data_IF_820166721278
#
_entry.id   IF_820166721278
#
_cell.length_a   1.000
_cell.length_b   1.000
_cell.length_c   1.000
_cell.angle_alpha   90.00
_cell.angle_beta   90.00
_cell.angle_gamma   90.00
#
_symmetry.space_group_name_H-M   'P 1'
#
loop_
_entity.id
_entity.type
_entity.pdbx_description
1 polymer ?
#
# COMPACT_ATOMS: atom_id res chain seq x y z
N UNK A 1 19.66 0.79 -38.23
CA UNK A 1 19.14 0.76 -36.63
C UNK A 1 18.85 -0.95 -36.35
N UNK A 2 18.14 -1.80 -37.26
CA UNK A 2 17.37 -3.07 -36.92
C UNK A 2 18.63 -3.96 -36.68
N UNK A 3 19.46 -3.71 -37.06
CA UNK A 3 20.43 -4.69 -36.45
C UNK A 3 21.22 -4.80 -34.75
N UNK A 4 20.77 -3.83 -33.96
CA UNK A 4 21.50 -3.63 -32.50
C UNK A 4 20.76 -4.20 -31.67
N UNK A 5 19.30 -4.77 -32.05
CA UNK A 5 17.85 -5.39 -31.51
C UNK A 5 18.33 -7.11 -31.42
N UNK A 6 18.92 -7.64 -32.04
CA UNK A 6 18.87 -9.14 -32.23
C UNK A 6 19.22 -10.05 -31.27
N UNK A 7 19.74 -9.76 -29.93
CA UNK A 7 19.97 -10.82 -29.26
C UNK A 7 19.95 -10.46 -27.53
N UNK A 8 18.80 -10.16 -27.52
CA UNK A 8 17.98 -10.10 -25.91
C UNK A 8 17.01 -11.00 -26.42
N UNK A 9 17.29 -12.17 -26.12
CA UNK A 9 16.15 -13.08 -25.76
C UNK A 9 15.37 -12.94 -24.47
N UNK A 10 14.25 -12.77 -23.97
CA UNK A 10 13.61 -12.86 -22.32
C UNK A 10 14.02 -14.09 -21.99
N UNK A 11 14.48 -14.56 -21.00
CA UNK A 11 14.30 -15.56 -19.65
C UNK A 11 15.21 -14.61 -18.39
N UNK A 12 14.32 -14.51 -17.43
CA UNK A 12 14.75 -13.84 -16.18
C UNK A 12 14.93 -12.73 -16.08
N UNK A 13 13.92 -11.87 -15.19
CA UNK A 13 13.99 -10.75 -15.02
C UNK A 13 15.01 -10.05 -13.65
N UNK A 14 16.36 -9.81 -13.91
CA UNK A 14 17.10 -9.63 -12.49
C UNK A 14 17.04 -7.94 -12.37
N UNK A 15 17.27 -8.01 -11.15
CA UNK A 15 17.01 -6.11 -10.42
C UNK A 15 17.99 -5.67 -11.11
N UNK A 16 19.32 -6.39 -11.95
CA UNK A 16 20.42 -5.90 -12.64
C UNK A 16 20.20 -5.55 -14.00
N UNK A 17 19.20 -5.48 -14.65
CA UNK A 17 19.31 -4.80 -15.74
C UNK A 17 18.79 -4.11 -16.01
N UNK A 18 19.58 -2.89 -15.98
CA UNK A 18 20.16 -0.93 -15.92
C UNK A 18 20.48 -1.05 -17.37
N UNK A 19 19.34 -0.20 -18.80
CA UNK A 19 20.36 -0.47 -19.98
C UNK A 19 20.24 1.50 -20.26
N UNK A 20 21.43 1.64 -20.37
CA UNK A 20 22.00 3.24 -20.26
C UNK A 20 21.48 3.73 -22.58
N UNK A 21 20.48 4.63 -22.86
CA UNK A 21 20.07 4.63 -24.03
C UNK A 21 20.70 6.03 -24.33
N UNK A 22 21.62 6.18 -25.64
CA UNK A 22 22.36 6.92 -25.67
C UNK A 22 20.91 8.26 -26.95
N UNK A 23 20.24 8.70 -26.46
CA UNK A 23 19.01 9.69 -27.06
C UNK A 23 19.33 10.54 -28.55
N UNK A 24 20.91 10.46 -28.70
CA UNK A 24 20.97 10.98 -29.68
C UNK A 24 21.90 10.11 -30.35
N UNK A 25 21.96 8.90 -30.49
CA UNK A 25 22.59 8.26 -31.04
C UNK A 25 22.26 7.25 -32.68
N UNK A 26 22.72 7.75 -33.81
CA UNK A 26 21.81 7.50 -35.18
C UNK A 26 21.10 8.77 -35.47
N UNK A 27 20.50 9.82 -34.44
CA UNK A 27 19.13 11.11 -35.07
C UNK A 27 20.55 12.05 -35.39
N UNK A 28 20.00 12.94 -36.40
CA UNK A 28 20.37 13.93 -37.02
C UNK A 28 20.56 14.96 -36.12
N UNK A 29 22.00 15.83 -36.17
CA UNK A 29 21.78 16.85 -35.19
C UNK A 29 21.66 18.23 -35.92
N UNK A 30 20.88 19.26 -35.00
CA UNK A 30 20.16 18.83 -34.10
C UNK A 30 19.00 17.89 -33.85
N UNK A 31 19.30 17.21 -32.45
CA UNK A 31 18.33 16.47 -32.21
C UNK A 31 16.94 16.81 -31.75
N UNK A 32 15.94 16.18 -32.75
CA UNK A 32 14.61 16.35 -32.90
C UNK A 32 13.97 15.68 -31.73
N UNK A 33 13.24 16.57 -30.63
CA UNK A 33 12.54 15.89 -29.16
C UNK A 33 11.56 14.44 -29.58
N UNK A 34 10.89 14.96 -30.56
CA UNK A 34 9.98 13.85 -30.93
C UNK A 34 10.18 12.83 -31.62
N UNK A 35 11.52 12.67 -31.89
CA UNK A 35 12.43 11.60 -32.83
C UNK A 35 12.55 10.84 -31.19
N UNK A 36 13.33 11.02 -30.06
CA UNK A 36 13.48 10.75 -29.29
C UNK A 36 12.75 9.93 -28.27
N UNK A 37 11.18 10.85 -28.26
CA UNK A 37 10.19 10.18 -27.72
C UNK A 37 9.76 9.21 -27.95
N UNK A 38 9.66 9.15 -29.75
CA UNK A 38 9.15 7.89 -30.64
C UNK A 38 10.11 6.86 -29.89
N UNK A 39 11.22 7.18 -30.27
CA UNK A 39 12.40 5.69 -29.96
C UNK A 39 12.24 5.39 -28.89
N UNK A 40 12.20 6.16 -27.44
CA UNK A 40 12.18 5.69 -25.92
C UNK A 40 10.75 5.10 -26.22
N UNK A 41 9.73 5.50 -26.76
CA UNK A 41 8.67 5.08 -26.62
C UNK A 41 8.00 3.67 -27.27
N UNK A 42 9.07 3.59 -28.73
CA UNK A 42 9.32 2.02 -28.73
C UNK A 42 10.15 0.68 -28.07
N UNK A 43 11.27 1.64 -27.46
CA UNK A 43 11.69 0.43 -26.49
C UNK A 43 11.01 0.42 -25.41
N UNK A 44 10.42 1.16 -24.70
CA UNK A 44 9.18 1.07 -23.12
C UNK A 44 7.82 0.45 -23.57
N UNK A 45 7.47 0.08 -24.91
CA UNK A 45 7.00 -0.98 -25.52
C UNK A 45 7.27 -2.26 -25.33
N UNK A 46 8.04 -2.77 -25.68
CA UNK A 46 9.45 -4.29 -25.76
C UNK A 46 10.03 -3.99 -23.84
N UNK A 47 10.29 -3.40 -23.44
CA UNK A 47 10.98 -3.12 -22.29
C UNK A 47 10.31 -2.66 -20.69
N UNK A 48 8.72 -3.00 -20.69
CA UNK A 48 8.13 -2.20 -19.60
C UNK A 48 8.14 -1.36 -18.14
N UNK A 49 9.66 -2.93 -17.92
CA UNK A 49 9.57 -2.76 -16.33
C UNK A 49 11.11 -2.39 -16.14
N UNK A 50 11.83 -1.86 -17.58
CA UNK A 50 13.29 -1.86 -17.35
C UNK A 50 13.73 -0.91 -17.04
N UNK A 51 15.02 -0.31 -15.92
CA UNK A 51 15.42 0.75 -15.58
C UNK A 51 15.75 1.48 -16.86
N UNK A 52 15.61 2.63 -17.32
CA UNK A 52 15.82 3.49 -18.59
C UNK A 52 16.80 4.38 -18.28
N UNK A 53 18.02 4.56 -18.49
CA UNK A 53 19.20 5.56 -18.07
C UNK A 53 19.07 6.33 -19.45
N UNK A 54 18.60 7.64 -19.69
CA UNK A 54 18.74 8.46 -21.08
C UNK A 54 19.71 9.29 -21.37
N UNK A 55 20.78 9.28 -21.81
CA UNK A 55 21.64 10.24 -22.08
C UNK A 55 21.26 11.09 -23.33
N UNK A 56 21.14 12.32 -23.02
CA UNK A 56 20.64 13.14 -23.76
C UNK A 56 21.22 15.03 -24.24
N UNK A 57 21.25 15.45 -25.31
CA UNK A 57 22.11 16.28 -26.01
C UNK A 57 21.61 17.60 -24.83
N UNK A 58 22.52 18.36 -24.38
CA UNK A 58 22.34 19.52 -23.56
C UNK A 58 21.16 20.56 -24.08
N UNK A 59 20.76 21.03 -25.22
CA UNK A 59 20.26 21.61 -25.65
C UNK A 59 18.68 20.91 -25.48
N UNK A 60 18.21 19.59 -25.02
CA UNK A 60 17.26 19.18 -24.72
C UNK A 60 16.90 19.47 -23.34
N UNK A 61 17.66 19.64 -22.33
CA UNK A 61 17.38 20.08 -20.91
C UNK A 61 16.51 20.85 -20.62
N UNK A 62 16.53 21.95 -21.31
CA UNK A 62 15.87 23.77 -21.69
C UNK A 62 13.96 23.11 -22.28
N UNK A 63 13.86 22.10 -22.62
CA UNK A 63 12.99 21.32 -23.55
C UNK A 63 11.97 21.00 -22.10
N UNK A 64 10.90 21.98 -21.47
CA UNK A 64 9.99 21.44 -20.78
C UNK A 64 8.89 20.01 -21.07
N UNK A 65 8.87 20.38 -22.29
CA UNK A 65 7.36 19.33 -23.04
C UNK A 65 7.93 18.10 -23.45
N UNK A 66 9.49 17.88 -23.94
CA UNK A 66 9.97 16.97 -23.64
C UNK A 66 10.40 15.83 -22.43
N UNK A 67 10.74 16.78 -21.32
CA UNK A 67 10.96 16.53 -20.30
C UNK A 67 9.33 15.74 -19.63
N UNK A 68 8.76 16.25 -19.81
CA UNK A 68 7.19 15.86 -19.33
C UNK A 68 7.07 14.53 -19.98
N UNK A 69 7.01 14.54 -20.99
CA UNK A 69 6.94 13.37 -21.78
C UNK A 69 7.51 12.14 -21.63
N UNK A 70 8.92 12.02 -21.64
CA UNK A 70 10.26 11.43 -21.18
C UNK A 70 9.53 10.83 -19.23
N UNK A 71 9.25 11.88 -18.30
CA UNK A 71 8.41 11.56 -17.42
C UNK A 71 7.31 10.56 -17.34
N UNK A 72 6.61 10.63 -17.81
CA UNK A 72 5.23 10.14 -18.14
C UNK A 72 5.63 8.90 -19.05
N UNK A 73 6.39 8.77 -19.25
CA UNK A 73 7.22 6.84 -19.95
C UNK A 73 7.28 6.31 -19.01
N UNK A 74 7.95 7.27 -17.66
CA UNK A 74 8.65 6.73 -16.47
C UNK A 74 9.94 6.54 -16.56
N UNK A 75 10.59 7.65 -17.45
CA UNK A 75 11.90 7.02 -17.68
C UNK A 75 11.93 8.53 -16.47
N UNK A 76 12.96 7.94 -15.00
CA UNK A 76 13.03 9.23 -14.47
C UNK A 76 14.53 9.14 -14.55
N UNK A 77 15.58 8.75 -15.40
CA UNK A 77 16.89 9.34 -15.24
C UNK A 77 17.69 9.50 -16.64
N UNK A 78 17.04 11.00 -16.51
CA UNK A 78 17.43 11.65 -17.86
C UNK A 78 18.66 12.18 -17.55
N UNK A 79 20.17 12.26 -18.32
CA UNK A 79 21.42 12.91 -18.04
C UNK A 79 21.42 13.80 -19.46
N UNK A 80 21.86 14.83 -19.37
CA UNK A 80 22.25 16.00 -20.65
C UNK A 80 23.39 16.35 -20.34
N UNK A 81 24.71 15.18 -20.24
CA UNK A 81 25.90 16.01 -20.49
C UNK A 81 26.87 14.76 -21.93
N UNK A 82 27.33 15.28 -22.56
CA UNK A 82 28.44 14.73 -23.11
C UNK A 82 29.26 13.80 -22.89
N UNK A 83 29.89 13.88 -21.70
CA UNK A 83 30.63 12.86 -20.99
C UNK A 83 30.69 12.47 -19.68
N UNK A 84 31.10 11.00 -19.49
CA UNK A 84 30.64 10.66 -18.68
C UNK A 84 32.62 9.85 -18.13
N UNK A 85 32.16 10.12 -16.59
CA UNK A 85 33.32 9.05 -15.88
C UNK A 85 31.83 7.84 -14.63
N UNK A 86 32.74 6.96 -15.33
CA UNK A 86 32.58 5.78 -14.72
C UNK A 86 31.58 5.56 -13.53
N UNK A 87 32.02 6.43 -12.61
CA UNK A 87 31.67 6.60 -11.31
C UNK A 87 30.81 7.34 -10.72
N UNK A 88 30.53 8.43 -12.23
CA UNK A 88 29.48 9.37 -12.00
C UNK A 88 27.77 8.30 -12.04
N UNK A 89 27.90 7.54 -13.18
CA UNK A 89 27.42 6.15 -13.48
C UNK A 89 26.34 5.69 -12.25
N UNK A 90 27.71 4.85 -11.28
CA UNK A 90 27.46 4.26 -10.14
C UNK A 90 26.52 4.72 -9.14
N UNK A 91 27.60 5.91 -8.73
CA UNK A 91 26.58 7.09 -7.99
C UNK A 91 25.35 7.39 -8.07
N UNK A 92 24.71 7.83 -9.63
CA UNK A 92 23.26 7.87 -10.16
C UNK A 92 22.75 6.63 -10.33
N UNK A 93 23.10 5.27 -10.63
CA UNK A 93 22.15 4.36 -10.27
C UNK A 93 22.08 4.21 -8.81
N UNK A 94 22.92 4.80 -7.71
CA UNK A 94 22.20 3.91 -6.45
C UNK A 94 21.79 5.37 -5.89
N UNK A 95 21.28 6.37 -6.45
CA UNK A 95 20.37 7.50 -5.95
C UNK A 95 19.30 7.12 -6.86
N UNK A 96 18.15 7.49 -6.25
CA UNK A 96 16.77 6.92 -5.80
C UNK A 96 16.17 8.42 -6.73
N UNK A 97 16.11 8.52 -8.10
CA UNK A 97 15.58 9.52 -8.75
C UNK A 97 13.75 9.51 -9.03
N UNK A 98 13.18 10.62 -8.30
CA UNK A 98 11.46 10.21 -8.56
C UNK A 98 11.50 11.74 -9.24
N UNK A 99 9.85 11.62 -9.57
CA UNK A 99 9.28 12.66 -10.04
C UNK A 99 9.46 14.11 -9.51
N UNK A 100 9.78 14.24 -8.20
CA UNK A 100 10.33 15.47 -7.62
C UNK A 100 11.33 16.06 -7.80
N UNK A 101 12.27 15.12 -8.09
CA UNK A 101 13.76 15.39 -8.60
C UNK A 101 13.58 16.22 -9.71
N UNK A 102 12.46 16.13 -10.89
CA UNK A 102 12.54 16.57 -12.32
C UNK A 102 11.56 18.02 -11.75
N UNK A 103 10.53 17.97 -11.31
CA UNK A 103 9.73 19.72 -10.66
C UNK A 103 10.92 20.68 -10.46
N UNK A 104 12.50 20.20 -9.22
CA UNK A 104 13.05 20.99 -8.92
C UNK A 104 13.89 21.39 -10.58
N UNK A 105 13.85 20.71 -11.91
CA UNK A 105 14.96 20.86 -12.79
C UNK A 105 13.79 22.18 -13.38
N UNK A 106 12.40 21.78 -13.34
CA UNK A 106 11.48 22.74 -13.79
C UNK A 106 11.51 24.07 -13.16
N UNK A 107 12.40 24.20 -12.33
CA UNK A 107 12.55 25.87 -11.81
C UNK A 107 11.16 26.08 -11.08
N UNK A 108 10.81 26.88 -10.24
CA UNK A 108 9.99 27.59 -9.72
C UNK A 108 9.74 28.48 -10.30
N UNK A 109 8.71 28.80 -11.22
CA UNK A 109 8.92 29.95 -11.55
C UNK A 109 8.09 30.83 -10.74
N UNK A 110 8.62 32.01 -10.79
CA UNK A 110 8.66 32.53 -10.14
C UNK A 110 7.60 33.78 -10.05
N UNK A 111 6.02 33.03 -9.56
CA UNK A 111 4.75 33.64 -9.68
C UNK A 111 5.13 35.05 -9.16
N UNK A 112 5.42 36.25 -9.74
CA UNK A 112 5.74 37.85 -8.83
C UNK A 112 4.00 38.45 -9.32
N UNK A 113 3.64 38.13 -7.83
CA UNK A 113 2.30 38.73 -7.49
C UNK A 113 2.57 40.01 -7.25
N UNK A 114 1.76 41.62 -7.87
CA UNK A 114 2.01 42.27 -7.75
C UNK A 114 1.26 42.81 -6.15
N UNK A 115 1.78 42.89 -4.77
CA UNK A 115 1.80 43.76 -3.76
C UNK A 115 1.45 44.57 -4.29
N UNK A 116 0.36 45.19 -3.62
CA UNK A 116 -0.07 46.99 -3.58
C UNK A 116 0.58 47.22 -2.30
N UNK A 117 1.43 47.86 -2.27
CA UNK A 117 1.98 48.87 -1.01
C UNK A 117 1.14 49.78 -0.49
N UNK A 118 0.41 49.82 0.65
CA UNK A 118 -0.05 50.83 1.28
C UNK A 118 1.47 52.35 1.76
N UNK A 119 0.81 52.89 1.44
CA UNK A 119 1.54 54.40 1.88
C UNK A 119 1.93 54.64 3.58
N UNK A 120 3.43 54.84 3.60
CA UNK A 120 3.90 55.16 4.99
C UNK A 120 4.52 56.43 4.72
N UNK A 121 3.72 57.76 5.26
CA UNK A 121 4.85 59.57 5.70
C UNK A 121 4.13 59.11 7.20
N UNK A 122 5.76 59.63 7.16
CA UNK A 122 5.88 60.50 8.56
C UNK A 122 5.56 61.03 9.73
N UNK A 123 5.58 60.85 10.89
CA UNK A 123 6.15 61.83 11.60
C UNK A 123 6.74 61.40 13.15
N UNK A 124 8.11 61.77 13.21
CA UNK A 124 8.91 62.21 14.53
C UNK A 124 8.13 62.78 15.88
N UNK A 125 9.19 62.20 16.99
CA UNK A 125 9.32 62.74 17.90
C UNK A 125 10.46 62.03 18.69
N UNK A 126 11.33 62.60 19.09
CA UNK A 126 12.49 63.07 19.79
C UNK A 126 11.85 62.95 21.59
N UNK A 127 13.25 62.09 22.28
CA UNK A 127 12.92 62.11 23.99
C UNK A 127 13.82 61.46 24.45
N UNK A 128 15.44 61.98 25.14
CA UNK A 128 16.80 61.26 25.91
C UNK A 128 16.68 61.24 27.19
N UNK A 129 17.76 60.50 27.71
CA UNK A 129 17.76 59.89 29.34
C UNK A 129 17.03 58.68 29.70
N UNK A 130 18.38 57.79 30.05
CA UNK A 130 19.14 58.14 30.86
C UNK A 130 18.93 57.18 32.22
N UNK A 131 19.61 56.05 32.82
CA UNK A 131 20.23 55.47 33.67
C UNK A 131 19.25 54.44 34.62
N UNK A 132 19.97 53.25 35.04
CA UNK A 132 19.85 52.50 35.79
C UNK A 132 18.91 51.52 36.43
N UNK A 133 20.03 50.01 36.33
CA UNK A 133 19.19 48.93 36.93
C UNK A 133 19.34 49.01 38.19
N UNK A 134 18.40 48.57 39.47
CA UNK A 134 17.87 47.15 39.70
C UNK A 134 17.38 45.97 39.91
N UNK A 135 17.75 44.80 40.59
CA UNK A 135 16.61 43.47 40.31
C UNK A 135 15.89 43.29 41.40
N UNK A 136 15.65 41.86 41.32
CA UNK A 136 14.31 40.89 41.35
C UNK A 136 13.58 40.46 41.95
N UNK A 137 12.46 40.63 42.17
CA UNK A 137 11.47 39.83 43.17
C UNK A 137 11.11 38.24 43.33
N UNK A 138 11.02 37.93 44.04
CA UNK A 138 10.74 36.39 44.28
C UNK A 138 9.48 36.16 44.61
N UNK A 139 8.72 35.08 44.26
CA UNK A 139 7.43 34.09 44.94
C UNK A 139 6.22 34.53 44.02
N UNK A 140 5.45 33.59 43.32
CA UNK A 140 4.76 32.75 44.37
C UNK A 140 4.09 31.42 44.06
N UNK A 141 4.01 30.30 44.42
CA UNK A 141 3.37 29.11 44.34
C UNK A 141 1.97 29.58 45.10
N UNK A 142 0.85 29.28 44.03
CA UNK A 142 -0.67 29.19 44.48
C UNK A 142 -1.17 28.11 43.23
N UNK A 143 -1.22 26.97 43.16
CA UNK A 143 -1.73 26.10 43.22
C UNK A 143 -3.73 26.93 43.63
N UNK A 144 -4.35 25.40 43.21
CA UNK A 144 -5.92 25.61 42.93
C UNK A 144 -6.73 26.33 42.10
N UNK A 145 -7.70 25.22 41.23
CA UNK A 145 -9.25 25.39 41.32
C UNK A 145 -9.65 26.00 39.94
N UNK A 146 -9.87 25.06 39.13
CA UNK A 146 -11.14 24.59 38.21
C UNK A 146 -12.23 25.78 38.90
N UNK A 147 -13.14 26.64 37.50
CA UNK A 147 -14.33 27.17 37.65
C UNK A 147 -15.35 25.92 36.92
N UNK A 148 -16.25 24.67 37.24
CA UNK A 148 -17.26 25.08 36.86
C UNK A 148 -18.35 26.62 36.61
N UNK A 149 -19.21 26.27 35.43
CA UNK A 149 -20.55 26.86 36.20
C UNK A 149 -21.40 26.02 35.77
N UNK A 150 -22.57 25.80 36.26
CA UNK A 150 -23.95 25.30 36.10
C UNK A 150 -25.07 26.24 35.39
N UNK A 151 -25.73 25.72 34.57
CA UNK A 151 -27.05 26.30 34.85
C UNK A 151 -27.51 27.36 34.18
N UNK A 152 -28.43 26.91 32.76
CA UNK A 152 -30.08 26.85 32.76
C UNK A 152 -30.33 28.62 32.14
N UNK A 153 -30.71 28.54 31.00
CA UNK A 153 -32.23 28.93 30.05
C UNK A 153 -31.76 29.55 28.91
N UNK A 154 -32.38 28.94 28.08
CA UNK A 154 -34.03 29.60 28.13
C UNK A 154 -33.72 30.44 26.62
N UNK A 155 -34.04 29.41 25.03
CA UNK A 155 -34.36 30.33 23.94
C UNK A 155 -34.38 29.65 22.78
N UNK A 156 -35.57 29.48 22.21
CA UNK A 156 -35.94 28.60 20.89
C UNK A 156 -36.10 29.97 20.46
N UNK A 157 -35.28 29.67 18.91
CA UNK A 157 -34.94 30.52 18.17
C UNK A 157 -35.33 29.74 16.88
N UNK A 158 -36.50 29.96 16.02
CA UNK A 158 -36.83 28.97 14.59
C UNK A 158 -36.29 29.69 13.40
N UNK A 159 -35.81 28.72 12.69
CA UNK A 159 -34.85 29.08 11.92
C UNK A 159 -35.97 29.56 10.80
N UNK A 160 -35.72 31.03 9.68
CA UNK A 160 -36.63 30.88 8.25
C UNK A 160 -37.05 29.89 7.41
N UNK A 161 -38.07 29.80 7.02
CA UNK A 161 -38.26 28.59 5.93
C UNK A 161 -37.42 29.48 4.74
N UNK A 162 -37.01 28.50 3.53
CA UNK A 162 -36.99 29.05 2.19
C UNK A 162 -38.16 29.45 1.29
N UNK A 163 -38.03 30.11 0.61
CA UNK A 163 -39.10 30.67 -0.41
C UNK A 163 -39.10 29.61 -1.86
N UNK A 164 -40.42 29.15 -1.60
CA UNK A 164 -40.46 28.10 -3.21
C UNK A 164 -40.59 29.33 -4.33
N UNK A 165 -40.05 29.02 -5.33
CA UNK A 165 -40.46 30.31 -6.87
C UNK A 165 -41.29 28.93 -7.53
N UNK A 166 -42.83 29.85 -7.72
CA UNK A 166 -43.72 29.05 -8.66
C UNK A 166 -43.27 30.16 -9.86
N UNK A 167 -43.19 28.84 -11.10
CA UNK A 167 -42.94 29.70 -12.66
C UNK A 167 -43.64 28.55 -13.35
N UNK A 168 -44.38 28.30 -13.89
CA UNK A 168 -45.07 27.92 -15.28
C UNK A 168 -44.68 28.61 -16.32
N UNK A 169 -44.13 28.42 -16.99
CA UNK A 169 -44.50 28.28 -18.57
C UNK A 169 -44.09 27.24 -19.80
N UNK A 170 -45.63 26.71 -20.19
CA UNK A 170 -45.58 26.18 -21.09
C UNK A 170 -44.65 26.53 -22.05
N UNK A 171 -44.06 25.58 -23.70
CA UNK A 171 -44.34 26.13 -24.72
C UNK A 171 -44.19 24.49 -25.50
N UNK A 172 -45.08 24.15 -26.43
CA UNK A 172 -44.68 22.68 -27.33
C UNK A 172 -43.86 23.35 -28.59
N UNK A 173 -42.91 22.51 -28.62
CA UNK A 173 -43.08 21.84 -30.24
C UNK A 173 -41.88 20.58 -30.83
N UNK A 174 -42.71 19.61 -30.91
CA UNK A 174 -42.86 18.61 -32.05
C UNK A 174 -41.93 18.75 -32.95
N UNK A 175 -40.98 17.96 -33.71
CA UNK A 175 -40.53 17.53 -34.82
C UNK A 175 -39.52 16.45 -34.78
N UNK A 176 -39.89 15.28 -35.37
CA UNK A 176 -38.80 14.63 -35.69
C UNK A 176 -39.94 13.59 -37.06
N UNK A 177 -39.84 13.17 -38.18
CA UNK A 177 -38.15 12.60 -38.45
C UNK A 177 -37.51 12.86 -39.99
N UNK A 178 -36.22 12.26 -39.73
CA UNK A 178 -35.55 12.57 -40.86
C UNK A 178 -35.06 11.10 -41.02
N UNK A 179 -35.26 10.25 -41.75
CA UNK A 179 -34.65 9.06 -42.26
C UNK A 179 -33.81 8.89 -43.40
N UNK A 180 -32.44 8.90 -43.06
CA UNK A 180 -31.63 8.34 -44.34
C UNK A 180 -30.89 7.13 -43.99
N UNK A 181 -31.05 6.12 -44.53
CA UNK A 181 -30.21 4.74 -44.80
C UNK A 181 -29.41 4.99 -46.32
N UNK A 182 -27.95 4.50 -46.11
CA UNK A 182 -27.87 3.62 -46.67
C UNK A 182 -26.46 2.62 -46.00
N UNK A 183 -26.39 1.45 -46.14
CA UNK A 183 -26.62 0.80 -47.70
C UNK A 183 -25.16 -0.53 -47.19
N UNK A 184 -26.24 -1.76 -47.38
CA UNK A 184 -25.47 -3.04 -47.52
C UNK A 184 -24.01 -3.61 -47.38
N UNK A 185 -24.12 -4.76 -46.10
CA UNK A 185 -23.03 -5.34 -46.25
C UNK A 185 -22.03 -5.92 -47.30
N UNK A 186 -20.77 -6.51 -47.36
CA UNK A 186 -20.46 -7.39 -48.12
C UNK A 186 -19.03 -7.39 -47.47
N UNK A 187 -18.71 -8.63 -46.34
CA UNK A 187 -17.53 -9.42 -45.55
C UNK A 187 -17.65 -10.53 -46.65
N UNK A 188 -16.39 -10.75 -47.49
CA UNK A 188 -15.32 -11.67 -47.44
C UNK A 188 -15.41 -13.08 -47.22
N UNK A 189 -15.19 -14.23 -47.06
CA UNK A 189 -15.33 -15.17 -45.80
C UNK A 189 -13.92 -15.24 -45.67
N UNK A 190 -13.64 -15.31 -43.78
CA UNK A 190 -12.24 -15.79 -43.04
C UNK A 190 -12.85 -17.16 -43.16
N UNK A 191 -12.22 -17.89 -43.90
CA UNK A 191 -11.47 -19.23 -43.61
C UNK A 191 -11.36 -19.56 -41.67
N UNK A 192 -12.64 -20.55 -41.41
CA UNK A 192 -12.49 -21.54 -41.03
C UNK A 192 -11.46 -22.28 -40.59
N UNK A 193 -10.75 -22.26 -39.36
CA UNK A 193 -9.76 -22.72 -38.59
C UNK A 193 -10.50 -23.62 -37.16
N UNK A 194 -10.69 -24.61 -37.23
CA UNK A 194 -11.14 -25.61 -36.49
C UNK A 194 -10.01 -25.73 -35.62
N UNK A 195 -9.77 -25.40 -34.36
CA UNK A 195 -8.90 -26.31 -33.34
C UNK A 195 -9.94 -26.31 -32.23
N UNK A 196 -10.49 -27.15 -32.30
CA UNK A 196 -10.31 -28.24 -30.90
C UNK A 196 -9.50 -27.87 -30.15
N UNK A 197 -9.60 -27.35 -28.53
CA UNK A 197 -8.43 -27.99 -27.67
C UNK A 197 -9.57 -27.74 -26.31
N UNK A 198 -10.27 -28.68 -25.87
CA UNK A 198 -10.74 -28.89 -24.73
C UNK A 198 -9.53 -28.45 -23.73
N UNK A 199 -9.20 -27.97 -22.86
CA UNK A 199 -8.88 -28.05 -21.86
C UNK A 199 -9.31 -27.45 -20.64
N UNK A 200 -9.85 -27.96 -19.77
CA UNK A 200 -10.28 -27.41 -18.26
C UNK A 200 -8.90 -27.00 -17.87
N UNK A 201 -8.83 -26.34 -17.19
CA UNK A 201 -7.60 -25.04 -16.70
C UNK A 201 -8.42 -24.98 -15.50
N UNK A 202 -8.96 -25.38 -14.48
CA UNK A 202 -9.03 -24.74 -13.21
C UNK A 202 -8.07 -23.93 -12.94
N UNK A 203 -8.27 -22.49 -12.50
CA UNK A 203 -7.44 -21.03 -11.84
C UNK A 203 -7.05 -21.90 -10.38
N UNK A 204 -6.29 -22.63 -10.70
CA UNK A 204 -5.32 -22.82 -9.47
C UNK A 204 -4.46 -21.41 -8.96
N UNK A 205 -4.89 -21.20 -7.71
CA UNK A 205 -4.23 -19.91 -7.23
C UNK A 205 -2.49 -20.43 -7.27
N UNK A 206 -1.91 -19.08 -8.02
CA UNK A 206 -0.52 -18.76 -8.16
C UNK A 206 0.30 -18.28 -7.27
N UNK A 207 -0.89 -17.88 -6.15
CA UNK A 207 -0.44 -16.73 -4.91
C UNK A 207 0.30 -17.87 -3.49
N UNK A 208 -0.16 -19.06 -3.70
CA UNK A 208 0.31 -19.87 -2.66
C UNK A 208 1.23 -21.00 -2.92
N UNK A 209 2.00 -20.81 -3.76
CA UNK A 209 3.49 -21.48 -4.42
C UNK A 209 4.71 -20.92 -3.78
N UNK A 210 4.70 -19.49 -2.96
CA UNK A 210 5.76 -19.32 -2.09
C UNK A 210 6.18 -19.56 -0.96
N UNK A 211 6.49 -21.30 -0.98
CA UNK A 211 7.20 -21.91 0.30
C UNK A 211 7.58 -23.23 0.13
N UNK A 212 9.21 -22.71 -0.35
CA UNK A 212 10.15 -23.51 -0.28
C UNK A 212 11.77 -22.80 -0.57
N UNK A 213 12.48 -21.68 0.21
CA UNK A 213 13.71 -22.16 -0.06
C UNK A 213 13.99 -19.90 0.06
N UNK A 214 13.04 -19.58 0.14
CA UNK A 214 13.68 -18.15 0.86
C UNK A 214 13.03 -17.45 2.09
N UNK A 215 13.75 -17.37 3.21
CA UNK A 215 13.41 -17.02 4.45
C UNK A 215 12.73 -14.92 4.67
N UNK A 216 11.82 -15.24 3.59
CA UNK A 216 11.34 -13.80 3.21
C UNK A 216 9.96 -13.41 4.13
N UNK A 217 9.69 -12.50 4.86
CA UNK A 217 8.46 -12.35 5.18
C UNK A 217 7.56 -11.95 4.81
N UNK A 218 6.24 -12.09 4.75
CA UNK A 218 5.10 -12.78 3.86
C UNK A 218 4.64 -10.77 4.50
N UNK A 219 4.28 -9.88 3.58
CA UNK A 219 4.14 -8.40 3.26
C UNK A 219 2.87 -8.13 3.06
N UNK A 220 1.95 -7.83 4.07
CA UNK A 220 0.26 -7.41 4.20
C UNK A 220 0.29 -6.14 3.84
N UNK A 221 -0.43 -5.62 3.26
CA UNK A 221 -0.73 -4.07 3.49
C UNK A 221 -2.46 -4.12 3.69
N UNK A 222 -2.74 -3.49 4.85
CA UNK A 222 -4.18 -3.14 5.36
C UNK A 222 -4.50 -1.61 5.04
N UNK A 223 -5.92 -1.00 4.54
CA UNK A 223 -5.68 -0.14 4.43
C UNK A 223 -7.28 -0.30 4.79
N UNK A 224 -8.08 1.02 5.05
CA UNK A 224 -9.70 1.10 4.95
C UNK A 224 -9.93 2.01 3.88
N UNK A 225 -11.14 1.48 3.47
CA UNK A 225 -12.05 2.39 2.41
C UNK A 225 -12.37 3.82 2.95
N UNK A 226 -12.79 4.17 3.45
CA UNK A 226 -13.54 5.51 3.87
C UNK A 226 -12.73 6.12 5.27
N UNK A 227 -11.87 5.45 5.62
CA UNK A 227 -11.48 6.02 6.99
C UNK A 227 -12.32 5.65 8.60
N UNK A 228 -13.46 5.49 8.49
CA UNK A 228 -14.27 5.37 9.30
C UNK A 228 -14.14 3.57 10.07
N UNK A 229 -13.82 3.32 9.26
CA UNK A 229 -13.46 1.72 9.89
C UNK A 229 -12.40 1.35 10.54
N UNK A 230 -12.67 -0.01 11.55
CA UNK A 230 -11.43 0.14 12.50
C UNK A 230 -10.51 -1.10 11.69
N UNK A 231 -9.29 -0.31 10.81
CA UNK A 231 -8.63 -0.66 10.59
C UNK A 231 -7.62 -1.87 11.36
N UNK A 232 -7.59 -1.04 12.52
CA UNK A 232 -6.97 -1.28 13.99
C UNK A 232 -7.00 -2.54 14.33
N UNK A 233 -8.20 -2.85 14.95
CA UNK A 233 -8.52 -4.14 15.05
C UNK A 233 -8.54 -4.90 13.93
N UNK A 234 -8.85 -4.64 12.99
CA UNK A 234 -8.50 -6.16 11.64
C UNK A 234 -6.79 -6.64 11.82
N UNK A 235 -6.44 -5.17 11.81
CA UNK A 235 -4.68 -5.70 12.01
C UNK A 235 -3.73 -6.26 13.16
N UNK A 236 -4.78 -5.94 14.05
CA UNK A 236 -4.47 -6.50 15.64
C UNK A 236 -4.67 -8.02 15.67
N UNK A 237 -6.47 -8.43 14.88
CA UNK A 237 -6.70 -9.98 15.21
C UNK A 237 -6.00 -10.67 14.22
N UNK A 238 -5.79 -10.13 13.06
CA UNK A 238 -4.92 -10.77 11.79
C UNK A 238 -3.67 -10.97 13.09
N UNK A 239 -2.86 -9.98 13.42
CA UNK A 239 -1.41 -10.10 13.75
C UNK A 239 -1.40 -11.40 15.29
N UNK A 240 -2.70 -11.08 16.04
CA UNK A 240 -2.67 -12.19 17.18
C UNK A 240 -2.90 -13.49 16.74
N UNK A 241 -4.01 -13.66 15.80
CA UNK A 241 -4.37 -15.01 15.23
C UNK A 241 -2.75 -15.70 14.74
N UNK A 242 -1.84 -14.82 13.83
CA UNK A 242 -0.86 -15.40 13.18
C UNK A 242 0.34 -15.89 14.23
N UNK A 243 0.62 -14.99 15.36
CA UNK A 243 1.19 -16.08 16.99
C UNK A 243 0.51 -16.74 17.40
N UNK A 244 -1.17 -17.24 17.30
CA UNK A 244 -1.37 -18.48 17.48
C UNK A 244 -1.28 -19.66 16.47
N UNK A 245 -1.32 -19.19 15.68
CA UNK A 245 -0.60 -20.27 14.39
C UNK A 245 0.98 -20.44 14.37
N UNK A 246 1.68 -20.17 15.27
CA UNK A 246 2.89 -20.12 15.75
C UNK A 246 3.81 -18.99 14.78
N UNK A 247 3.54 -18.38 14.39
CA UNK A 247 4.26 -17.60 13.31
C UNK A 247 4.48 -16.15 14.35
N UNK A 248 5.82 -14.92 13.57
CA UNK A 248 6.57 -14.48 14.40
C UNK A 248 5.65 -12.83 13.40
N UNK A 249 4.50 -12.21 13.91
CA UNK A 249 4.36 -11.03 13.40
C UNK A 249 4.95 -9.45 13.64
N UNK A 250 5.22 -8.89 12.65
CA UNK A 250 5.63 -7.53 13.12
C UNK A 250 4.40 -6.45 12.29
N UNK A 251 3.61 -5.54 13.10
CA UNK A 251 3.04 -4.54 12.62
C UNK A 251 3.78 -3.41 12.63
N UNK A 252 3.22 -2.58 11.92
CA UNK A 252 4.09 -1.34 11.08
C UNK A 252 3.20 -0.33 11.12
N UNK A 253 2.46 0.30 12.09
CA UNK A 253 1.46 1.22 11.90
C UNK A 253 2.29 3.21 11.54
N UNK A 254 1.56 3.68 10.30
CA UNK A 254 1.83 5.24 10.18
C UNK A 254 1.45 5.83 11.12
N UNK A 255 2.17 6.65 12.38
CA UNK A 255 1.45 7.55 12.77
C UNK A 255 0.25 6.86 14.03
N UNK A 256 0.31 5.53 14.26
CA UNK A 256 -1.03 5.40 14.93
C UNK A 256 -1.73 5.43 16.27
N UNK A 257 -1.88 6.23 17.13
CA UNK A 257 -2.03 6.23 18.75
C UNK A 257 -2.61 5.04 18.88
N UNK A 258 -3.04 3.70 18.70
CA UNK A 258 -3.85 3.16 19.16
C UNK A 258 -2.20 1.65 19.24
N UNK A 259 -1.34 2.50 18.85
CA UNK A 259 0.38 1.63 19.13
C UNK A 259 0.78 2.27 20.19
N UNK A 260 0.77 3.56 20.14
CA UNK A 260 1.27 4.43 21.46
C UNK A 260 0.09 4.14 23.12
N UNK A 261 -1.01 3.96 22.70
CA UNK A 261 -2.08 3.30 23.32
C UNK A 261 -2.07 2.15 24.15
N UNK A 262 -1.57 1.01 23.51
CA UNK A 262 -0.81 -0.01 23.68
C UNK A 262 0.69 -0.40 24.00
N UNK A 263 1.50 0.30 23.50
CA UNK A 263 2.73 0.52 23.93
C UNK A 263 3.08 1.19 25.86
N UNK A 264 1.72 1.80 26.10
CA UNK A 264 1.46 2.37 27.15
C UNK A 264 0.74 1.03 28.97
N UNK A 265 0.09 0.49 27.58
CA UNK A 265 -0.20 -0.91 29.08
C UNK A 265 0.72 -1.94 28.90
N UNK A 266 1.35 -2.52 27.43
CA UNK A 266 2.43 -3.21 27.64
C UNK A 266 3.68 -2.65 28.27
N UNK A 267 3.86 -1.61 29.04
CA UNK A 267 5.04 -1.10 30.22
C UNK A 267 4.25 -0.61 31.05
N UNK A 268 3.19 -1.12 31.66
CA UNK A 268 2.70 -0.63 32.93
C UNK A 268 3.32 -0.12 33.80
N UNK A 269 3.78 0.99 33.87
CA UNK A 269 4.62 1.05 34.92
C UNK A 269 6.42 1.00 35.18
N UNK A 270 6.73 0.33 34.08
CA UNK A 270 7.98 -0.48 33.74
C UNK A 270 8.97 0.63 33.10
N UNK A 271 10.40 0.60 33.12
CA UNK A 271 10.97 1.88 32.25
C UNK A 271 10.89 1.32 30.82
N UNK A 272 10.01 2.62 30.23
CA UNK A 272 10.56 2.16 28.87
C UNK A 272 11.85 2.10 28.68
N UNK A 273 12.34 1.46 27.67
CA UNK A 273 13.31 1.07 26.87
C UNK A 273 13.21 2.16 25.24
N UNK A 274 13.29 3.48 25.88
CA UNK A 274 13.28 4.36 25.28
C UNK A 274 14.27 4.64 23.64
N UNK A 275 15.13 3.66 23.32
CA UNK A 275 15.90 3.67 22.58
C UNK A 275 15.84 2.43 21.45
N UNK A 276 14.68 1.66 21.99
CA UNK A 276 14.13 0.49 21.27
C UNK A 276 13.24 0.71 19.85
N UNK A 277 13.52 0.96 19.02
CA UNK A 277 12.22 0.99 17.94
C UNK A 277 10.66 0.28 17.77
N UNK A 278 10.98 -1.23 18.80
CA UNK A 278 10.21 -1.78 18.77
C UNK A 278 9.81 -2.45 19.75
N UNK A 279 8.25 -3.16 20.25
CA UNK A 279 8.36 -3.29 21.45
C UNK A 279 7.31 -4.56 20.84
N UNK A 280 7.11 -5.36 22.11
CA UNK A 280 6.68 -7.32 21.78
C UNK A 280 5.49 -7.11 23.18
N UNK A 281 4.00 -7.64 22.15
CA UNK A 281 2.85 -7.41 23.49
C UNK A 281 2.02 -8.48 23.08
N UNK A 282 1.82 -9.75 24.14
CA UNK A 282 1.24 -11.34 23.59
C UNK A 282 2.16 -11.37 22.46
N UNK A 283 3.41 -11.78 22.18
CA UNK A 283 3.76 -12.35 21.18
C UNK A 283 3.86 -11.48 19.90
N UNK A 284 3.04 -10.42 19.79
CA UNK A 284 2.98 -9.69 18.85
C UNK A 284 4.18 -8.57 18.78
N UNK A 285 5.57 -8.47 17.70
CA UNK A 285 6.21 -7.09 17.93
C UNK A 285 5.60 -5.79 16.95
N UNK A 286 5.30 -5.07 17.41
CA UNK A 286 4.99 -3.19 16.88
C UNK A 286 6.09 -2.79 16.56
N UNK A 287 6.13 -1.68 15.46
CA UNK A 287 6.88 -0.88 15.55
C UNK A 287 6.31 0.66 16.48
N UNK A 288 6.83 1.18 17.19
CA UNK A 288 6.75 2.45 17.82
C UNK A 288 6.65 3.27 16.91
N UNK A 289 5.57 4.16 17.50
CA UNK A 289 5.19 5.53 16.71
C UNK A 289 6.30 6.41 17.03
N UNK A 290 6.17 7.27 15.83
CA UNK A 290 6.83 8.38 15.22
C UNK A 290 8.31 7.78 14.63
N UNK A 291 8.79 6.23 14.90
CA UNK A 291 9.96 5.87 14.21
C UNK A 291 9.36 5.84 12.80
N UNK A 292 10.72 5.60 12.12
CA UNK A 292 10.37 5.42 10.53
C UNK A 292 10.95 4.10 10.16
N UNK A 293 10.44 3.61 9.18
CA UNK A 293 11.00 1.89 8.86
C UNK A 293 10.99 2.02 7.79
N UNK A 294 12.23 1.21 7.01
CA UNK A 294 12.72 0.94 6.03
C UNK A 294 12.07 -0.25 4.96
N UNK A 295 11.08 -0.95 4.02
CA UNK A 295 11.13 -2.14 4.00
C UNK A 295 12.24 -2.84 3.54
N UNK A 296 13.41 -2.26 3.17
CA UNK A 296 14.31 -3.45 3.22
C UNK A 296 14.92 -3.80 4.23
N UNK A 297 15.17 -3.23 5.33
CA UNK A 297 15.02 -3.43 7.14
C UNK A 297 13.91 -4.27 7.67
N UNK A 298 12.66 -4.52 7.46
CA UNK A 298 11.72 -4.86 7.78
C UNK A 298 12.05 -6.23 6.61
N UNK A 299 12.28 -6.60 5.52
CA UNK A 299 12.68 -7.76 5.10
C UNK A 299 13.42 -8.47 5.58
N UNK A 300 15.11 -8.19 6.08
CA UNK A 300 15.96 -8.64 6.90
C UNK A 300 15.42 -9.01 8.23
N UNK A 301 14.70 -8.75 8.94
CA UNK A 301 13.85 -8.73 10.13
C UNK A 301 14.18 -10.19 10.93
N UNK A 302 14.10 -10.74 9.84
CA UNK A 302 13.66 -12.19 10.69
C UNK A 302 12.25 -12.62 10.98
N UNK A 303 11.07 -11.60 10.91
CA UNK A 303 9.78 -11.49 11.10
C UNK A 303 9.09 -12.85 9.83
N UNK A 304 7.99 -13.63 10.07
CA UNK A 304 7.95 -14.20 9.20
C UNK A 304 6.48 -13.56 8.62
N UNK A 305 5.92 -12.45 9.01
CA UNK A 305 4.72 -11.55 8.34
C UNK A 305 4.87 -10.22 8.67
N UNK A 306 5.05 -9.45 7.97
CA UNK A 306 5.05 -8.62 8.09
C UNK A 306 3.24 -7.47 7.75
N UNK A 307 2.79 -7.14 8.72
CA UNK A 307 1.46 -6.14 8.56
C UNK A 307 1.93 -4.51 8.54
N UNK A 308 1.50 -4.13 7.29
CA UNK A 308 1.54 -2.90 6.84
C UNK A 308 -0.03 -2.38 7.28
N UNK A 309 0.18 -1.58 8.11
CA UNK A 309 -0.98 -0.80 8.59
C UNK A 309 -0.73 0.60 7.75
N UNK A 310 -1.25 1.03 6.63
CA UNK A 310 -1.13 1.75 5.78
C UNK A 310 -2.55 3.16 5.95
N UNK A 311 -2.27 3.72 5.72
CA UNK A 311 -3.51 5.11 5.35
C UNK A 311 -3.21 5.33 4.19
N UNK A 312 -4.00 5.33 3.02
CA UNK A 312 -3.76 5.21 1.52
C UNK A 312 -3.51 6.94 0.91
N UNK A 313 -4.83 7.55 1.89
CA UNK A 313 -4.87 8.79 2.12
C UNK A 313 -3.89 9.89 2.34
N UNK A 314 -2.50 9.34 3.26
CA UNK A 314 -1.73 9.62 3.93
C UNK A 314 -0.33 9.71 3.20
N UNK A 315 0.17 10.77 2.45
CA UNK A 315 1.78 10.20 1.65
C UNK A 315 2.73 10.18 2.79
N UNK A 316 3.64 9.10 2.75
CA UNK A 316 4.45 9.12 3.47
C UNK A 316 5.98 9.65 2.62
N UNK A 317 6.83 10.37 3.51
CA UNK A 317 7.96 10.67 2.68
C UNK A 317 8.53 9.90 1.44
N UNK A 318 8.44 10.45 0.66
CA UNK A 318 9.15 9.52 -0.78
C UNK A 318 8.34 8.13 -1.30
N UNK A 319 7.32 7.54 -0.93
CA UNK A 319 6.72 6.38 -1.23
C UNK A 319 5.13 6.60 -0.93
N UNK A 320 4.30 6.38 -1.93
CA UNK A 320 2.54 6.81 -2.19
C UNK A 320 2.14 5.36 -1.02
N UNK A 321 1.66 6.01 0.22
CA UNK A 321 1.22 5.17 0.92
C UNK A 321 0.32 3.66 -0.14
N UNK A 322 -0.39 4.16 -1.11
CA UNK A 322 -1.50 3.61 -1.99
C UNK A 322 -0.28 2.61 -2.37
N UNK A 323 0.39 2.91 -3.41
CA UNK A 323 1.71 2.28 -3.46
C UNK A 323 2.01 1.12 -3.15
N UNK A 324 2.39 1.75 -1.79
CA UNK A 324 3.28 0.70 -1.11
C UNK A 324 1.82 -0.35 -0.59
N UNK A 325 0.63 -0.45 -0.17
CA UNK A 325 -0.06 -0.83 -0.22
C UNK A 325 -1.06 -1.96 -1.52
N UNK A 326 -0.53 -1.25 -2.81
CA UNK A 326 -0.77 -2.09 -4.17
C UNK A 326 0.38 -3.20 -3.69
N UNK A 327 1.43 -2.86 -3.69
CA UNK A 327 3.04 -3.76 -3.70
C UNK A 327 3.20 -4.73 -2.89
N UNK A 328 2.20 -4.77 -1.95
CA UNK A 328 1.84 -6.14 -0.67
C UNK A 328 1.74 -7.19 -2.11
N UNK A 329 2.20 -8.33 -0.90
CA UNK A 329 1.96 -9.51 -1.62
C UNK A 329 0.57 -9.83 -1.36
N UNK A 330 -0.29 -9.43 -0.40
CA UNK A 330 -1.42 -9.74 0.48
C UNK A 330 -2.37 -8.23 0.85
N UNK A 331 -2.57 -7.81 -0.59
CA UNK A 331 -3.16 -6.00 -0.32
C UNK A 331 -4.86 -6.77 0.08
N UNK A 332 -5.44 -5.93 1.64
CA UNK A 332 -6.18 -5.89 1.95
C UNK A 332 -7.23 -4.51 2.39
N UNK A 333 -8.19 -4.78 2.08
CA UNK A 333 -8.98 -3.45 1.93
C UNK A 333 -10.35 -3.64 3.30
N UNK A 334 -10.34 -3.00 4.40
CA UNK A 334 -11.53 -2.98 5.33
C UNK A 334 -12.09 -1.95 5.03
N UNK A 335 -13.75 -2.39 4.55
CA UNK A 335 -14.88 -1.64 4.59
C UNK A 335 -15.64 -2.06 5.62
N UNK A 336 -16.59 -1.35 5.32
CA UNK A 336 -17.77 -1.29 6.18
C UNK A 336 -18.69 -2.05 5.85
N UNK A 337 -19.02 -3.15 6.45
CA UNK A 337 -20.46 -4.20 5.94
C UNK A 337 -22.05 -3.42 6.20
N UNK A 338 -22.02 -2.64 6.65
CA UNK A 338 -23.55 -2.35 6.84
C UNK A 338 -24.41 -1.93 5.55
N UNK A 339 -25.43 -2.22 6.01
CA UNK A 339 -25.99 -1.92 4.19
C UNK A 339 -26.16 -0.33 3.89
N UNK A 340 -26.85 0.13 4.63
CA UNK A 340 -26.73 1.69 4.16
C UNK A 340 -25.56 2.45 3.67
N UNK A 341 -23.92 2.05 4.23
CA UNK A 341 -23.13 2.24 3.43
C UNK A 341 -22.39 1.22 2.42
N UNK A 342 -23.24 0.89 2.00
CA UNK A 342 -22.95 -0.57 0.90
C UNK A 342 -22.92 -0.01 -0.70
N UNK A 343 -23.77 1.45 -0.72
CA UNK A 343 -23.54 2.37 -2.25
C UNK A 343 -22.20 3.09 -2.20
N UNK A 344 -21.46 3.47 -0.98
CA UNK A 344 -19.98 4.09 -1.30
C UNK A 344 -18.97 2.74 -1.08
N UNK A 345 -19.34 1.78 -0.48
CA UNK A 345 -18.10 0.91 -0.71
C UNK A 345 -18.01 0.76 -2.48
N UNK A 346 -19.14 0.33 -2.37
CA UNK A 346 -19.39 0.07 -4.14
C UNK A 346 -18.82 1.13 -5.07
N UNK A 347 -19.16 2.62 -4.85
CA UNK A 347 -18.54 3.31 -5.82
C UNK A 347 -16.74 3.28 -5.65
N UNK A 348 -16.20 3.63 -4.10
CA UNK A 348 -15.44 2.98 -4.35
C UNK A 348 -14.65 1.72 -5.16
N UNK A 349 -14.98 0.68 -4.36
CA UNK A 349 -14.30 -0.37 -5.18
C UNK A 349 -14.78 -0.41 -7.10
N UNK A 350 -15.80 0.42 -7.73
CA UNK A 350 -15.78 1.04 -8.72
C UNK A 350 -14.53 1.86 -9.47
N UNK A 351 -13.76 2.07 -8.20
CA UNK A 351 -12.49 3.19 -9.08
C UNK A 351 -11.46 1.99 -9.34
N UNK A 352 -11.47 0.59 -9.17
CA UNK A 352 -10.36 -0.46 -8.83
C UNK A 352 -11.09 -1.00 -10.03
N UNK A 353 -9.74 -1.55 -11.15
CA UNK A 353 -10.17 -2.15 -12.13
C UNK A 353 -10.24 -3.34 -11.73
N UNK A 354 -11.10 -4.52 -12.48
CA UNK A 354 -10.77 -5.49 -12.33
C UNK A 354 -9.96 -6.55 -12.10
N UNK A 355 -8.70 -6.35 -12.35
CA UNK A 355 -7.26 -6.51 -12.26
C UNK A 355 -7.09 -6.68 -10.67
N UNK A 356 -7.54 -5.35 -10.37
CA UNK A 356 -7.14 -4.79 -8.97
C UNK A 356 -8.00 -5.74 -7.92
N UNK A 357 -9.16 -5.52 -8.24
CA UNK A 357 -10.43 -6.31 -7.54
C UNK A 357 -10.15 -7.42 -7.11
N UNK A 358 -9.54 -8.04 -7.86
CA UNK A 358 -9.23 -9.93 -7.73
C UNK A 358 -8.07 -9.32 -6.89
N UNK A 359 -7.30 -9.40 -7.01
CA UNK A 359 -6.02 -9.18 -6.15
C UNK A 359 -6.42 -8.86 -5.05
N UNK A 360 -6.80 -7.64 -4.93
CA UNK A 360 -7.50 -7.20 -3.04
C UNK A 360 -8.39 -8.13 -2.48
N UNK A 361 -7.89 -8.50 -1.14
CA UNK A 361 -8.53 -8.85 -0.37
C UNK A 361 -9.69 -8.30 0.26
N UNK A 362 -11.37 -7.80 0.59
CA UNK A 362 -12.15 -6.88 1.26
C UNK A 362 -12.44 -7.79 2.12
N UNK A 363 -12.20 -6.99 3.55
CA UNK A 363 -12.39 -7.43 4.90
C UNK A 363 -13.50 -6.48 4.99
N UNK A 364 -15.40 -7.12 5.53
CA UNK A 364 -15.89 -6.37 5.90
C UNK A 364 -16.34 -6.26 7.81
N UNK A 365 -16.07 -5.25 7.86
CA UNK A 365 -16.21 -5.26 9.79
C UNK A 365 -17.66 -4.99 9.68
N UNK A 366 -18.48 -5.88 10.72
CA UNK A 366 -19.49 -5.42 11.38
C UNK A 366 -20.71 -6.14 10.23
N UNK A 367 -20.51 -6.72 9.16
CA UNK A 367 -21.11 -7.24 7.90
C UNK A 367 -21.80 -8.03 8.27
N UNK A 368 -23.39 -7.65 7.43
CA UNK A 368 -24.01 -8.71 7.58
C UNK A 368 -24.25 -9.44 6.07
N UNK A 369 -24.29 -10.70 5.84
CA UNK A 369 -24.14 -11.98 5.20
C UNK A 369 -24.97 -11.05 3.49
N UNK A 370 -25.85 -10.35 3.91
CA UNK A 370 -26.68 -9.91 3.26
C UNK A 370 -25.74 -9.01 2.02
N UNK A 371 -24.83 -8.21 2.84
CA UNK A 371 -24.20 -7.27 2.34
C UNK A 371 -23.24 -8.04 1.43
N UNK A 372 -22.26 -8.86 2.04
CA UNK A 372 -21.99 -9.97 1.44
C UNK A 372 -21.96 -10.66 -0.44
N UNK A 373 -23.36 -10.61 0.07
CA UNK A 373 -24.03 -11.96 -0.69
C UNK A 373 -24.16 -11.26 -2.55
N UNK A 374 -24.67 -9.34 -1.50
CA UNK A 374 -24.73 -8.27 -2.80
C UNK A 374 -23.58 -8.20 -3.51
N UNK A 375 -22.36 -8.16 -2.66
CA UNK A 375 -20.97 -7.80 -2.95
C UNK A 375 -20.27 -9.09 -4.01
N UNK A 376 -20.88 -10.12 -3.85
CA UNK A 376 -20.42 -10.90 -4.77
C UNK A 376 -21.36 -11.31 -5.59
N UNK A 377 -22.56 -10.65 -6.10
CA UNK A 377 -23.19 -10.53 -6.86
C UNK A 377 -22.96 -9.39 -8.00
N UNK A 378 -22.17 -8.29 -7.59
CA UNK A 378 -21.90 -6.72 -8.49
C UNK A 378 -20.69 -7.09 -8.54
N UNK A 379 -19.92 -7.85 -7.89
CA UNK A 379 -18.30 -7.99 -7.70
C UNK A 379 -17.80 -9.26 -7.57
N UNK A 380 -18.35 -10.34 -9.23
CA UNK A 380 -17.70 -11.69 -8.59
C UNK A 380 -16.39 -12.25 -8.66
N UNK A 381 -15.67 -10.79 -9.39
CA UNK A 381 -13.94 -11.15 -9.06
C UNK A 381 -13.36 -10.44 -7.71
N UNK A 382 -14.15 -10.19 -6.55
CA UNK A 382 -13.29 -9.68 -5.53
C UNK A 382 -13.73 -10.75 -4.81
N UNK A 383 -12.06 -10.96 -3.62
CA UNK A 383 -12.52 -11.71 -2.60
C UNK A 383 -12.86 -11.09 -1.36
N UNK A 384 -14.27 -11.37 -0.84
CA UNK A 384 -15.14 -10.22 -0.03
C UNK A 384 -15.25 -11.58 1.40
N UNK A 385 -14.38 -11.39 2.50
CA UNK A 385 -14.88 -11.89 3.40
C UNK A 385 -15.06 -11.33 4.79
N UNK A 386 -16.46 -12.05 5.65
CA UNK A 386 -16.79 -10.94 6.66
C UNK A 386 -15.31 -11.28 7.60
N UNK A 387 -14.99 -9.70 8.86
CA UNK A 387 -14.29 -10.14 9.53
C UNK A 387 -15.04 -10.50 11.06
N UNK A 388 -13.94 -11.82 11.73
CA UNK A 388 -15.27 -12.06 12.67
C UNK A 388 -15.70 -11.59 13.77
N UNK A 389 -16.63 -11.79 14.50
CA UNK A 389 -16.70 -10.80 15.70
C UNK A 389 -15.62 -11.21 17.16
N UNK A 390 -15.66 -9.95 17.77
CA UNK A 390 -14.59 -10.28 18.31
C UNK A 390 -14.76 -9.11 19.64
N UNK A 391 -14.18 -9.19 20.68
CA UNK A 391 -14.47 -8.53 21.45
C UNK A 391 -13.40 -7.47 21.80
N UNK A 392 -11.90 -8.75 22.17
CA UNK A 392 -10.69 -7.64 21.85
C UNK A 392 -10.10 -8.45 20.78
N UNK A 393 -9.30 -7.38 19.85
CA UNK A 393 -8.82 -8.20 18.32
C UNK A 393 -7.09 -8.58 19.05
N UNK A 394 -7.09 -8.40 20.11
CA UNK A 394 -5.36 -8.93 20.53
C UNK A 394 -5.70 -10.37 21.17
N UNK A 395 -6.89 -11.15 21.47
CA UNK A 395 -7.26 -12.15 22.22
C UNK A 395 -8.05 -12.83 21.12
N UNK A 396 -7.61 -13.24 20.34
CA UNK A 396 -8.76 -13.83 19.01
C UNK A 396 -9.46 -15.14 19.42
N UNK A 397 -10.51 -15.32 19.19
CA UNK A 397 -11.44 -16.94 19.17
C UNK A 397 -10.64 -17.84 18.34
N UNK A 398 -10.70 -19.18 18.68
CA UNK A 398 -10.59 -20.34 17.76
C UNK A 398 -10.99 -19.79 16.41
N UNK A 399 -11.89 -19.39 16.07
CA UNK A 399 -12.57 -19.03 15.28
C UNK A 399 -12.18 -17.92 14.13
N UNK A 400 -11.47 -16.77 14.73
CA UNK A 400 -10.68 -15.81 14.24
C UNK A 400 -9.19 -16.29 14.05
N UNK A 401 -8.31 -17.13 14.20
CA UNK A 401 -7.54 -17.71 14.34
C UNK A 401 -7.51 -19.16 12.89
N UNK A 402 -9.00 -19.70 12.82
CA UNK A 402 -9.17 -19.88 11.72
C UNK A 402 -9.57 -19.17 10.15
N UNK A 403 -10.00 -18.16 10.29
CA UNK A 403 -10.22 -16.92 10.00
C UNK A 403 -9.03 -16.23 9.09
N UNK A 404 -8.28 -16.08 9.88
CA UNK A 404 -6.23 -15.62 9.96
C UNK A 404 -5.66 -16.12 8.77
N UNK A 405 -5.72 -17.86 9.17
CA UNK A 405 -5.04 -19.02 8.21
C UNK A 405 -5.87 -18.79 6.81
N UNK A 406 -7.36 -19.47 6.85
CA UNK A 406 -7.72 -19.15 5.43
C UNK A 406 -7.63 -17.53 4.74
N UNK A 407 -7.94 -16.71 5.49
CA UNK A 407 -7.35 -15.13 4.91
C UNK A 407 -5.74 -15.65 4.05
N UNK A 408 -5.31 -15.91 4.89
CA UNK A 408 -3.59 -15.63 4.48
C UNK A 408 -3.05 -16.75 3.68
N UNK A 409 -4.25 -17.90 3.56
CA UNK A 409 -3.86 -19.47 2.14
C UNK A 409 -2.44 -20.29 3.87
N UNK A 410 -2.21 -19.71 4.59
CA UNK A 410 -1.22 -19.94 5.32
C UNK A 410 -1.64 -21.22 6.20
N UNK A 411 -2.12 -22.12 5.46
CA UNK A 411 -1.95 -23.58 6.48
C UNK A 411 -1.01 -24.26 6.99
N UNK A 412 -0.25 -23.52 7.93
CA UNK A 412 0.79 -24.11 8.51
C UNK A 412 0.01 -25.63 8.94
N UNK A 413 0.40 -26.63 8.50
CA UNK A 413 -0.25 -27.44 8.92
C UNK A 413 0.11 -27.71 10.88
N UNK A 414 -0.31 -26.99 11.91
CA UNK A 414 -0.92 -27.08 12.90
C UNK A 414 -0.79 -28.39 13.71
N UNK A 415 -1.47 -29.29 12.67
CA UNK A 415 -1.44 -30.81 13.56
C UNK A 415 -0.72 -31.76 13.41
N UNK A 416 0.95 -31.14 12.60
CA UNK A 416 1.87 -32.43 12.63
C UNK A 416 2.58 -32.51 13.68
N UNK A 417 2.91 -31.45 14.27
CA UNK A 417 3.88 -31.71 15.46
C UNK A 417 3.41 -32.64 17.08
N UNK A 418 2.01 -32.47 17.15
CA UNK A 418 2.19 -33.20 18.24
C UNK A 418 1.49 -34.99 17.48
N UNK A 419 1.20 -34.95 16.41
CA UNK A 419 1.10 -36.06 15.94
C UNK A 419 2.22 -36.84 15.43
N UNK A 420 3.27 -35.99 14.90
CA UNK A 420 4.95 -36.56 14.66
C UNK A 420 5.05 -37.24 15.71
N UNK A 421 4.97 -36.38 17.19
CA UNK A 421 6.19 -36.95 17.87
C UNK A 421 4.72 -38.08 18.96
N UNK A 422 3.39 -38.36 18.72
CA UNK A 422 2.58 -39.71 19.39
C UNK A 422 3.59 -40.80 18.06
N UNK A 423 3.65 -40.79 16.84
CA UNK A 423 3.75 -41.44 16.01
C UNK A 423 5.55 -42.44 16.57
N UNK A 424 6.07 -41.26 16.66
CA UNK A 424 7.57 -41.58 17.27
C UNK A 424 7.45 -42.13 18.39
N UNK A 425 7.01 -41.53 19.67
CA UNK A 425 6.61 -42.05 20.59
C UNK A 425 5.94 -43.61 21.03
N UNK A 426 4.95 -43.31 19.82
CA UNK A 426 4.71 -45.35 19.17
C UNK A 426 5.91 -46.14 19.11
N UNK A 427 5.98 -45.19 17.79
CA UNK A 427 7.11 -46.52 17.16
C UNK A 427 8.27 -46.79 18.44
N UNK A 428 8.59 -46.37 18.85
CA UNK A 428 9.38 -46.23 20.66
C UNK A 428 9.30 -47.50 20.96
N UNK A 429 7.39 -47.81 21.45
CA UNK A 429 7.56 -48.37 22.54
C UNK A 429 7.07 -49.19 21.71
N UNK A 430 6.75 -49.49 20.39
CA UNK A 430 6.40 -50.68 19.38
C UNK A 430 7.77 -51.68 19.69
N UNK A 431 8.82 -50.80 19.19
CA UNK A 431 10.02 -51.38 18.98
C UNK A 431 11.06 -51.83 20.59
N UNK A 432 10.50 -51.62 21.92
CA UNK A 432 10.77 -52.11 22.90
C UNK A 432 10.07 -53.31 23.44
N UNK A 433 8.60 -53.39 22.96
CA UNK A 433 7.88 -54.27 23.06
C UNK A 433 8.36 -55.53 21.91
N UNK A 434 9.38 -55.25 20.99
CA UNK A 434 9.91 -56.38 20.01
C UNK A 434 10.67 -56.95 20.43
N UNK A 435 11.77 -55.91 21.07
CA UNK A 435 13.08 -56.82 21.65
C UNK A 435 12.90 -57.26 23.31
N UNK A 436 11.51 -56.99 23.96
CA UNK A 436 11.17 -57.76 24.94
C UNK A 436 10.62 -59.16 24.61
N UNK A 437 9.76 -59.43 23.92
CA UNK A 437 9.09 -60.18 22.74
C UNK A 437 10.50 -61.31 22.47
N UNK A 438 11.40 -60.73 22.07
CA UNK A 438 12.93 -61.76 21.16
C UNK A 438 13.55 -61.78 22.48
N UNK A 439 13.54 -61.54 23.64
CA UNK A 439 14.36 -61.53 24.34
C UNK A 439 13.84 -62.66 25.20
N UNK A 440 12.19 -62.71 25.61
CA UNK A 440 11.63 -63.91 26.25
C UNK A 440 11.53 -65.19 25.30
N UNK A 441 11.80 -65.16 23.89
CA UNK A 441 12.07 -66.22 23.21
C UNK A 441 12.94 -66.90 23.06
N UNK A 442 14.38 -66.38 23.55
CA UNK A 442 15.76 -66.49 23.39
C UNK A 442 16.02 -67.19 25.08
N UNK A 443 15.16 -67.03 25.64
CA UNK A 443 15.49 -68.23 27.15
C UNK A 443 15.58 -69.34 27.21
N UNK A 444 17.10 -70.19 27.15
CA UNK A 444 17.05 -71.39 26.57
C UNK A 444 16.23 -72.45 28.02
N UNK A 445 15.41 -73.57 27.43
CA UNK A 445 14.94 -74.10 28.67
C UNK A 445 16.29 -74.98 28.85
N UNK A 446 16.69 -74.62 30.15
CA UNK A 446 17.64 -75.15 30.92
C UNK A 446 16.96 -76.68 31.22
N UNK A 447 17.46 -77.67 30.55
CA UNK A 447 17.31 -78.51 30.55
C UNK A 447 19.03 -79.67 30.93
#
# INVERSE_FOLDING_TARGET
MSKLIEGLRSKEVDSSATIIIQGGAGLRSPVNPNEVVALIQAVRKRLKYTRLIVQLEAGLQTDVEFIRAMVNMGVHDLQFTIEFKSDDILNWIKEKKTTRDYYNILGKKKWRIPFIRSASQDQTGQGAGGGAVPPPDNGSLQSLTRPQPSGASGGRVNPPSPPSPSGSIRNEQRSAPSTIRPRTENPLPLQEIEQDDDIDAAPVSAAARIMTGSHLPLIIGVCGVGGEEDVGAAAFLMAAGLVKLGWKPLVCGDDRPEISSLEEVAFDGEKEDSTSKMFEYEGVTFFRRGYMWDISELMTSGFTHIILWVDIHKERRGISALELWWNSQIPIMVGNGAMWKYELLKEKLNTLTPHERKRCRLLLEKGHQDVLRKLKKDFADIQATLLPDHDDPLYPSDTAVEWASELLGSQKKLFRKPVINWIIIGAVIFITLLLVFMGIAIVPESQ
#
